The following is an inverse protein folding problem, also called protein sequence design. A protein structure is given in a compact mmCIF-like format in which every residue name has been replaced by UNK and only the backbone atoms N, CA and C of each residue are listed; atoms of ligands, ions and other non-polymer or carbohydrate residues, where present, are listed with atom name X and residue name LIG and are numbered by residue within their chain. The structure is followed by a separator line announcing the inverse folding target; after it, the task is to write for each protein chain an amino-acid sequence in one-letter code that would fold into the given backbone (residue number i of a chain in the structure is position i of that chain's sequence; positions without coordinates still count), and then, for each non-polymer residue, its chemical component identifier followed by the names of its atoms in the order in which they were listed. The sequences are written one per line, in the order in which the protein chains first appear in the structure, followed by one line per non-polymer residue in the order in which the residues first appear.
data_IF_012447224501
#
_entry.id   IF_012447224501
#
_cell.length_a   1.000
_cell.length_b   1.000
_cell.length_c   1.000
_cell.angle_alpha   90.00
_cell.angle_beta   90.00
_cell.angle_gamma   90.00
#
_symmetry.space_group_name_H-M   'P 1'
#
loop_
_entity.id
_entity.type
_entity.pdbx_description
1 polymer ?
#
# COMPACT_ATOMS: atom_id res chain seq x y z
N UNK A 1 -2.53 -71.96 -13.71
CA UNK A 1 -3.95 -70.90 -13.37
C UNK A 1 -3.69 -69.48 -12.81
N UNK A 2 -3.99 -68.26 -13.19
CA UNK A 2 -3.82 -66.77 -12.69
C UNK A 2 -4.09 -66.56 -11.03
N UNK A 3 -3.60 -65.79 -10.93
CA UNK A 3 -3.98 -64.35 -10.43
C UNK A 3 -2.71 -63.26 -9.82
N UNK A 4 -2.77 -62.04 -10.07
CA UNK A 4 -1.84 -61.03 -9.73
C UNK A 4 -2.61 -60.42 -8.44
N UNK A 5 -1.43 -59.78 -7.59
CA UNK A 5 -2.10 -58.45 -6.60
C UNK A 5 -0.71 -58.11 -6.22
N UNK A 6 -0.27 -56.79 -6.61
CA UNK A 6 0.10 -56.12 -6.14
C UNK A 6 0.69 -55.05 -5.03
N UNK A 7 1.25 -53.79 -5.43
CA UNK A 7 1.56 -52.72 -4.59
C UNK A 7 2.55 -53.57 -3.54
N UNK A 8 3.98 -52.76 -3.34
CA UNK A 8 4.11 -51.16 -2.37
C UNK A 8 5.10 -50.71 -3.17
N UNK A 9 4.85 -49.28 -4.29
CA UNK A 9 5.94 -49.00 -4.29
C UNK A 9 6.24 -47.84 -2.98
N UNK A 10 6.97 -47.73 -2.55
CA UNK A 10 7.35 -46.82 -1.55
C UNK A 10 8.05 -45.47 -1.53
N UNK A 11 6.85 -44.85 -2.25
CA UNK A 11 7.80 -43.36 -2.85
C UNK A 11 8.31 -42.72 -2.05
N UNK A 12 9.95 -42.25 -2.23
CA UNK A 12 10.18 -41.34 -1.63
C UNK A 12 9.30 -40.06 -1.85
N UNK A 13 8.60 -39.50 -0.98
CA UNK A 13 8.28 -38.22 -0.51
C UNK A 13 9.58 -37.13 -0.19
N UNK A 14 10.17 -36.82 -0.58
CA UNK A 14 10.87 -35.74 -1.38
C UNK A 14 9.78 -34.30 -1.64
N UNK A 15 9.63 -34.12 -0.15
CA UNK A 15 8.92 -32.40 -0.44
C UNK A 15 9.57 -31.74 -0.50
N UNK A 16 9.86 -31.36 -1.95
CA UNK A 16 10.19 -30.28 -2.00
C UNK A 16 9.11 -28.68 -2.33
N UNK A 17 9.54 -28.07 -1.04
CA UNK A 17 8.49 -27.13 -0.32
C UNK A 17 9.59 -26.22 -1.90
N UNK A 18 8.41 -26.13 -2.35
CA UNK A 18 8.81 -25.24 -3.34
C UNK A 18 8.49 -23.74 -2.42
N UNK A 19 9.06 -22.67 -2.22
CA UNK A 19 8.78 -21.84 -1.34
C UNK A 19 7.86 -20.93 -2.77
N UNK A 20 6.88 -20.41 -1.99
CA UNK A 20 5.58 -20.11 -3.16
C UNK A 20 6.89 -18.82 -3.98
N UNK A 21 7.09 -18.73 -5.28
CA UNK A 21 7.82 -17.59 -6.16
C UNK A 21 7.10 -16.86 -5.93
N UNK A 22 7.27 -15.53 -4.78
CA UNK A 22 6.42 -14.06 -4.99
C UNK A 22 6.51 -13.47 -6.24
N UNK A 23 5.06 -14.40 -7.38
CA UNK A 23 4.72 -13.39 -7.89
C UNK A 23 4.82 -11.93 -7.74
N UNK A 24 5.69 -11.23 -7.99
CA UNK A 24 5.45 -9.56 -8.16
C UNK A 24 4.46 -9.21 -8.89
N UNK A 25 3.03 -9.75 -8.10
CA UNK A 25 1.85 -9.21 -8.71
C UNK A 25 1.45 -7.65 -8.42
N UNK A 26 2.15 -6.84 -9.07
CA UNK A 26 1.53 -5.58 -8.91
C UNK A 26 -0.06 -5.32 -8.35
N UNK A 27 -0.28 -4.86 -7.83
CA UNK A 27 -1.58 -5.12 -6.31
C UNK A 27 -2.74 -4.35 -7.04
N UNK A 28 -2.40 -3.62 -7.89
CA UNK A 28 -3.22 -2.57 -8.91
C UNK A 28 -3.17 -2.18 -10.36
N UNK A 29 -4.31 -2.33 -11.20
CA UNK A 29 -4.05 -1.76 -12.47
C UNK A 29 -3.82 -0.48 -12.37
N UNK A 30 -3.85 0.37 -13.41
CA UNK A 30 -3.58 1.97 -13.62
C UNK A 30 -4.15 2.69 -12.35
N UNK A 31 -6.18 2.53 -12.92
CA UNK A 31 -6.60 3.35 -12.58
C UNK A 31 -6.93 3.20 -11.13
N UNK A 32 -6.48 1.80 -10.36
CA UNK A 32 -6.51 1.48 -8.96
C UNK A 32 -5.26 2.23 -8.79
N UNK A 33 -4.31 2.30 -8.91
CA UNK A 33 -2.96 2.98 -8.68
C UNK A 33 -3.29 4.37 -8.57
N UNK A 34 -4.05 5.31 -9.41
CA UNK A 34 -4.50 6.79 -9.40
C UNK A 34 -5.40 6.84 -8.33
N UNK A 35 -6.55 6.16 -8.15
CA UNK A 35 -7.38 6.35 -6.57
C UNK A 35 -6.52 6.15 -5.76
N UNK A 36 -5.31 5.55 -5.35
CA UNK A 36 -4.53 4.79 -4.04
C UNK A 36 -4.24 6.76 -4.08
N UNK A 37 -3.14 7.14 -4.90
CA UNK A 37 -2.81 8.37 -5.38
C UNK A 37 -3.48 9.09 -4.05
N UNK A 38 -4.76 9.38 -5.08
CA UNK A 38 -5.57 10.19 -4.65
C UNK A 38 -6.13 10.34 -3.04
N UNK A 39 -6.45 8.80 -2.86
CA UNK A 39 -7.04 8.81 -0.88
C UNK A 39 -5.83 9.24 -0.35
N UNK A 40 -3.80 8.38 -0.56
CA UNK A 40 -3.21 8.93 0.22
C UNK A 40 -2.59 10.66 0.58
N UNK A 41 -3.16 11.04 -0.88
CA UNK A 41 -2.60 12.64 -0.29
C UNK A 41 -4.02 13.10 0.02
N UNK A 42 -5.31 13.20 -0.42
CA UNK A 42 -6.17 13.47 0.62
C UNK A 42 -6.12 13.26 1.97
N UNK A 43 -5.67 12.02 2.60
CA UNK A 43 -5.82 11.80 3.88
C UNK A 43 -4.59 12.77 4.53
N UNK A 44 -3.36 12.51 3.91
CA UNK A 44 -2.25 13.39 4.32
C UNK A 44 -2.79 15.40 4.21
N UNK A 45 -3.55 15.34 4.10
CA UNK A 45 -3.76 16.87 3.48
C UNK A 45 -4.62 16.98 4.50
N UNK A 46 -5.54 16.34 5.26
CA UNK A 46 -6.49 16.65 6.13
C UNK A 46 -5.74 16.10 7.61
N UNK A 47 -4.87 15.23 7.93
CA UNK A 47 -4.08 14.74 8.55
C UNK A 47 -2.84 15.01 8.67
N UNK A 48 -2.20 15.83 9.71
CA UNK A 48 -0.65 16.39 9.65
C UNK A 48 0.23 15.15 9.81
N UNK A 49 0.03 14.16 10.91
CA UNK A 49 0.53 13.46 11.65
C UNK A 49 0.65 12.34 10.55
N UNK A 50 -0.53 12.02 9.68
CA UNK A 50 0.02 10.93 8.68
C UNK A 50 0.82 11.36 7.25
N UNK A 51 0.57 13.01 7.33
CA UNK A 51 1.68 13.64 6.29
C UNK A 51 3.08 13.35 6.94
N UNK A 52 3.50 13.81 8.05
CA UNK A 52 4.65 13.56 7.93
C UNK A 52 5.30 12.02 8.22
N UNK A 53 4.39 11.01 8.74
CA UNK A 53 4.54 9.83 8.33
C UNK A 53 4.29 9.47 6.82
N UNK A 54 4.10 9.56 6.43
CA UNK A 54 3.74 9.59 4.70
C UNK A 54 5.09 9.82 3.90
N UNK A 55 5.83 11.50 4.45
CA UNK A 55 6.85 11.31 3.80
C UNK A 55 7.93 10.73 4.68
N UNK A 56 7.95 10.55 5.79
CA UNK A 56 8.88 8.84 6.36
C UNK A 56 9.22 7.94 6.03
N UNK A 57 8.16 6.94 6.31
CA UNK A 57 7.83 5.85 6.01
C UNK A 57 6.63 5.85 4.78
N UNK A 58 6.64 5.93 3.96
CA UNK A 58 5.33 5.51 3.18
C UNK A 58 4.90 4.12 3.15
N UNK A 59 4.98 3.01 3.30
CA UNK A 59 4.45 1.35 3.34
C UNK A 59 4.03 1.09 4.91
N UNK A 60 4.50 1.96 5.62
CA UNK A 60 3.70 2.16 6.93
C UNK A 60 2.62 2.96 6.97
N UNK A 61 2.31 3.80 6.58
CA UNK A 61 1.48 4.92 6.55
C UNK A 61 0.15 4.79 5.29
N UNK A 62 0.92 3.85 4.24
CA UNK A 62 -0.21 3.39 3.48
C UNK A 62 -0.48 2.23 3.88
N UNK A 63 -0.08 1.25 4.73
CA UNK A 63 -0.47 -0.06 5.45
C UNK A 63 -1.91 0.37 6.36
N UNK A 64 -2.06 1.39 7.25
CA UNK A 64 -3.04 2.07 7.94
C UNK A 64 -4.41 2.19 7.02
N UNK A 65 -4.18 2.17 5.89
CA UNK A 65 -5.17 2.59 5.23
C UNK A 65 -5.91 1.26 4.29
N UNK A 66 -4.84 0.14 4.74
CA UNK A 66 -4.82 -0.65 3.87
C UNK A 66 -4.49 -1.24 2.72
N UNK A 67 -3.30 0.09 2.18
CA UNK A 67 -2.78 -0.17 1.03
C UNK A 67 -1.33 -0.89 0.60
N UNK A 68 -1.36 -1.56 -0.25
CA UNK A 68 0.01 -1.96 -0.23
C UNK A 68 0.44 -1.55 -1.59
N UNK A 69 1.85 -0.80 -0.94
CA UNK A 69 2.65 0.14 -1.75
C UNK A 69 3.86 -0.60 -2.65
N UNK A 70 3.63 -0.68 -3.82
CA UNK A 70 4.77 -1.09 -4.91
C UNK A 70 6.37 -0.16 -4.29
N UNK A 71 7.65 -0.93 -5.00
CA UNK A 71 8.74 -0.08 -4.96
C UNK A 71 8.87 1.44 -5.36
N UNK A 72 8.32 1.31 -6.77
CA UNK A 72 8.27 2.10 -7.52
C UNK A 72 7.57 3.73 -7.09
N UNK A 73 6.11 3.05 -6.10
CA UNK A 73 5.37 3.89 -5.58
C UNK A 73 6.12 4.21 -4.49
N UNK A 74 7.22 3.95 -3.71
CA UNK A 74 7.96 4.25 -2.38
C UNK A 74 9.27 5.47 -3.07
N UNK A 75 9.33 4.81 -3.83
CA UNK A 75 10.73 5.59 -4.21
C UNK A 75 9.68 7.02 -5.53
N UNK A 76 8.64 7.02 -5.78
CA UNK A 76 7.89 8.62 -6.30
C UNK A 76 7.80 9.29 -5.21
N UNK A 77 6.74 8.59 -4.07
CA UNK A 77 6.68 9.21 -2.41
C UNK A 77 7.98 10.09 -1.79
N UNK A 78 8.80 8.99 -1.88
CA UNK A 78 10.23 9.70 -1.22
C UNK A 78 10.95 10.71 -2.13
N UNK A 79 11.02 10.52 -3.54
CA UNK A 79 12.13 11.15 -4.30
C UNK A 79 11.81 12.33 -4.90
N UNK A 80 10.16 12.00 -5.83
CA UNK A 80 10.18 12.92 -6.71
C UNK A 80 8.70 13.74 -6.00
N UNK A 81 8.15 13.43 -4.94
CA UNK A 81 6.90 14.46 -4.74
C UNK A 81 7.62 15.47 -3.82
N UNK A 82 7.39 16.35 -4.16
CA UNK A 82 7.73 18.36 -3.99
C UNK A 82 7.51 18.09 -2.31
N UNK A 83 8.05 18.01 -1.39
CA UNK A 83 7.39 17.73 -0.48
C UNK A 83 7.56 19.03 0.39
N UNK A 84 8.07 19.99 0.33
CA UNK A 84 8.79 20.65 0.85
C UNK A 84 7.54 22.19 0.06
N UNK A 85 7.41 22.53 -0.66
CA UNK A 85 6.41 22.92 -1.66
C UNK A 85 5.08 22.75 -0.88
N UNK A 86 4.45 21.76 -0.95
CA UNK A 86 3.43 21.10 -0.05
C UNK A 86 3.13 21.86 1.53
N UNK A 87 4.18 21.39 2.35
CA UNK A 87 4.54 22.31 3.61
C UNK A 87 4.07 23.76 3.26
N UNK A 88 4.44 23.94 2.10
CA UNK A 88 4.06 25.83 2.39
C UNK A 88 2.68 26.32 2.18
N UNK A 89 2.04 25.19 1.86
CA UNK A 89 0.40 25.19 1.60
C UNK A 89 -0.82 24.15 2.39
N UNK A 90 0.24 23.04 3.05
CA UNK A 90 -0.48 22.03 3.77
C UNK A 90 -1.44 22.73 5.19
N UNK A 91 -0.43 23.74 6.04
CA UNK A 91 -0.42 24.05 7.07
C UNK A 91 -2.49 25.21 6.82
N UNK A 92 -2.00 26.43 5.84
CA UNK A 92 -3.20 26.91 5.47
C UNK A 92 -4.59 26.22 5.09
N UNK A 93 -3.98 24.76 4.50
CA UNK A 93 -5.57 24.38 3.98
C UNK A 93 -6.41 23.05 5.54
N UNK A 94 -5.62 22.86 6.19
CA UNK A 94 -5.53 22.21 7.45
C UNK A 94 -6.63 23.30 7.89
N UNK A 95 -5.65 24.50 8.12
CA UNK A 95 -6.61 25.79 8.95
C UNK A 95 -7.64 26.20 8.21
N UNK A 96 -7.94 25.68 7.13
CA UNK A 96 -9.33 26.51 6.62
C UNK A 96 -10.45 25.25 6.69
N UNK A 97 -9.89 23.85 6.83
CA UNK A 97 -10.99 22.70 7.06
C UNK A 97 -11.47 22.99 8.15
N UNK A 98 -10.58 23.32 9.15
CA UNK A 98 -11.20 23.54 10.75
C UNK A 98 -12.09 24.92 11.15
N UNK A 99 -12.60 25.90 9.78
CA UNK A 99 -13.36 26.89 10.16
C UNK A 99 -13.86 26.65 11.37
N UNK A 100 -15.27 27.47 11.54
CA UNK A 100 -16.43 27.37 11.81
C UNK A 100 -17.37 27.08 10.89
N UNK A 101 -17.29 28.10 10.15
CA UNK A 101 -18.07 28.01 8.62
C UNK A 101 -18.25 26.67 8.38
N UNK A 102 -17.11 25.70 8.39
CA UNK A 102 -17.07 24.44 7.67
C UNK A 102 -17.38 23.52 8.93
N UNK A 103 -17.42 23.74 10.16
CA UNK A 103 -17.76 22.89 11.36
C UNK A 103 -19.06 23.18 11.74
N UNK A 104 -19.71 24.31 11.58
CA UNK A 104 -20.69 24.53 12.34
C UNK A 104 -21.98 24.08 11.07
N UNK A 105 -22.30 22.58 10.84
CA UNK A 105 -23.58 22.39 10.99
C UNK A 105 -24.76 22.85 11.40
N UNK A 106 -25.48 23.30 10.39
CA UNK A 106 -26.76 24.13 10.80
C UNK A 106 -27.48 22.71 10.41
#
# INVERSE_FOLDING_TARGET
MTMQMGDEMSGNVQGGGTEPEGTEHEPYGFMERELIFKLLASHAMVDRDFYFWLRKDPRGAAAELHIALTDEDVDYIQNQVEWDRLDEIADPVRAALHLELVTNSW
#
